data_IF_860120545922
#
_entry.id   IF_860120545922
#
_cell.length_a   1.000
_cell.length_b   1.000
_cell.length_c   1.000
_cell.angle_alpha   90.00
_cell.angle_beta   90.00
_cell.angle_gamma   90.00
#
_symmetry.space_group_name_H-M   'P 1'
#
loop_
_entity.id
_entity.type
_entity.pdbx_description
1 polymer ?
#
# COMPACT_ATOMS: atom_id res chain seq x y z
N UNK A 1 -15.07 -1.57 14.22
CA UNK A 1 -14.38 -0.62 13.39
C UNK A 1 -15.17 0.37 12.57
N UNK A 2 -15.19 1.27 12.64
CA UNK A 2 -16.02 2.22 11.30
C UNK A 2 -14.89 2.75 10.56
N UNK A 3 -14.79 2.69 9.35
CA UNK A 3 -13.62 3.34 8.42
C UNK A 3 -14.65 4.69 8.47
N UNK A 4 -12.79 5.81 8.51
CA UNK A 4 -13.34 7.01 8.10
C UNK A 4 -14.10 7.46 6.77
N UNK A 5 -14.36 8.41 6.41
CA UNK A 5 -14.90 8.83 4.85
C UNK A 5 -13.80 8.45 4.14
N UNK A 6 -14.16 7.86 3.09
CA UNK A 6 -12.60 7.53 2.21
C UNK A 6 -11.98 6.07 2.81
N UNK A 7 -12.04 4.74 3.32
CA UNK A 7 -10.90 3.86 3.40
C UNK A 7 -9.61 3.93 2.77
N UNK A 8 -8.56 3.92 2.89
CA UNK A 8 -7.60 3.46 2.40
C UNK A 8 -7.55 2.23 2.39
N UNK A 9 -7.34 0.87 1.29
CA UNK A 9 -6.84 -0.29 1.88
C UNK A 9 -5.70 -0.62 1.28
N UNK A 10 -4.32 -0.72 1.87
CA UNK A 10 -2.76 -1.32 1.30
C UNK A 10 -2.96 -2.50 1.82
N UNK A 11 -1.81 -3.28 1.01
CA UNK A 11 -1.76 -4.71 1.03
C UNK A 11 0.15 -4.70 0.67
N UNK A 12 0.60 -4.98 1.74
CA UNK A 12 1.98 -4.72 2.34
C UNK A 12 2.36 -6.33 1.74
N UNK A 13 3.43 -6.93 0.85
CA UNK A 13 3.88 -8.74 1.04
C UNK A 13 4.92 -8.75 2.16
N UNK A 14 5.09 -9.97 2.19
CA UNK A 14 6.15 -10.52 3.00
C UNK A 14 7.41 -10.32 1.94
N UNK A 15 8.53 -10.42 2.83
CA UNK A 15 10.00 -10.46 2.63
C UNK A 15 10.67 -10.61 1.39
N UNK A 16 9.87 -12.09 1.08
CA UNK A 16 9.78 -12.63 -0.06
C UNK A 16 9.01 -11.80 -1.39
N UNK A 17 7.73 -11.33 -1.40
CA UNK A 17 6.67 -10.48 -2.15
C UNK A 17 6.04 -11.16 -2.31
N UNK A 18 4.77 -10.74 -3.22
CA UNK A 18 3.73 -11.81 -3.23
C UNK A 18 4.50 -12.39 -5.22
N UNK A 19 3.64 -13.54 -5.56
CA UNK A 19 3.97 -14.37 -6.87
C UNK A 19 2.87 -13.77 -7.97
N UNK A 20 3.26 -14.31 -9.08
CA UNK A 20 2.06 -13.65 -9.90
C UNK A 20 0.87 -13.95 -9.95
N UNK A 21 -0.03 -15.10 -9.08
CA UNK A 21 -1.16 -15.14 -9.18
C UNK A 21 -1.55 -14.01 -7.79
N UNK A 22 -1.04 -13.81 -6.65
CA UNK A 22 -1.64 -13.58 -6.08
C UNK A 22 -1.14 -11.94 -6.44
N UNK A 23 -0.62 -11.42 -7.20
CA UNK A 23 -0.52 -9.97 -8.08
C UNK A 23 -1.61 -10.26 -8.82
N UNK A 24 -2.11 -10.69 -9.21
CA UNK A 24 -3.39 -10.98 -10.37
C UNK A 24 -4.35 -10.69 -9.66
N UNK A 25 -4.40 -11.50 -8.38
CA UNK A 25 -5.82 -11.69 -7.47
C UNK A 25 -5.67 -10.11 -6.92
N UNK A 26 -4.84 -9.66 -6.72
CA UNK A 26 -5.00 -8.25 -6.36
C UNK A 26 -5.62 -7.04 -7.01
N UNK A 27 -5.05 -7.35 -8.80
CA UNK A 27 -5.69 -6.73 -9.83
C UNK A 27 -6.77 -6.71 -10.18
N UNK A 28 -7.72 -7.77 -9.85
CA UNK A 28 -8.73 -8.13 -10.22
C UNK A 28 -9.55 -7.55 -9.29
N UNK A 29 -9.04 -7.58 -7.98
CA UNK A 29 -10.12 -6.83 -7.24
C UNK A 29 -9.79 -5.27 -6.68
N UNK A 30 -9.18 -4.91 -8.15
CA UNK A 30 -9.46 -3.49 -7.90
C UNK A 30 -8.09 -2.73 -6.91
N UNK A 31 -7.10 -3.37 -6.87
CA UNK A 31 -5.78 -2.65 -6.46
C UNK A 31 -4.84 -2.51 -7.69
N UNK A 32 -4.66 -0.65 -7.17
CA UNK A 32 -3.12 0.04 -8.04
C UNK A 32 -2.20 -0.74 -7.86
N UNK A 33 -1.05 -0.74 -8.48
CA UNK A 33 0.31 -0.84 -8.02
C UNK A 33 0.93 0.25 -8.09
N UNK A 34 1.58 0.81 -7.33
CA UNK A 34 2.73 1.99 -6.66
C UNK A 34 3.94 1.64 -6.44
N UNK A 35 4.86 2.63 -6.50
CA UNK A 35 6.50 2.32 -6.10
C UNK A 35 6.62 3.52 -4.69
N UNK A 36 7.35 3.39 -3.94
CA UNK A 36 7.76 3.97 -2.78
C UNK A 36 9.65 4.50 -3.34
N UNK A 37 9.83 4.44 -4.50
CA UNK A 37 10.94 4.69 -5.00
C UNK A 37 12.40 3.43 -5.37
N UNK A 38 13.04 3.57 -6.09
CA UNK A 38 14.47 2.48 -6.64
C UNK A 38 14.76 1.56 -5.44
N UNK A 39 14.45 1.62 -4.62
CA UNK A 39 15.07 0.46 -3.04
C UNK A 39 13.93 0.14 -2.96
N UNK A 40 14.37 -1.72 -2.58
CA UNK A 40 13.85 -2.02 -1.72
C UNK A 40 13.99 -2.20 -0.34
N UNK A 41 12.27 -1.92 -0.10
CA UNK A 41 12.42 -1.62 1.12
C UNK A 41 12.09 -3.01 2.02
N UNK A 42 12.39 -3.10 3.35
CA UNK A 42 12.03 -4.31 4.31
C UNK A 42 10.44 -4.07 4.54
N UNK A 43 9.47 -5.18 5.39
CA UNK A 43 8.33 -5.19 5.19
C UNK A 43 7.87 -3.67 6.65
N UNK A 44 8.72 -3.56 7.54
CA UNK A 44 8.38 -2.55 8.72
C UNK A 44 8.70 -1.22 8.04
N UNK A 45 9.93 -0.78 6.78
CA UNK A 45 10.08 0.50 5.93
C UNK A 45 8.67 0.71 5.27
N UNK A 46 8.52 -0.07 4.47
CA UNK A 46 7.43 0.24 3.50
C UNK A 46 6.40 0.25 4.38
N UNK A 47 5.71 -0.53 5.29
CA UNK A 47 4.13 -0.12 6.22
C UNK A 47 4.67 1.26 6.75
N UNK A 48 5.67 1.63 7.58
CA UNK A 48 5.89 3.17 8.24
C UNK A 48 5.54 4.27 6.75
N UNK A 49 6.45 3.93 6.02
CA UNK A 49 6.44 4.65 4.45
C UNK A 49 5.25 5.10 4.05
N UNK A 50 4.18 3.94 3.37
CA UNK A 50 3.37 4.08 2.86
C UNK A 50 2.13 4.78 3.59
N UNK A 51 2.04 4.29 5.17
CA UNK A 51 1.29 5.09 6.04
C UNK A 51 1.48 6.79 5.85
N UNK A 52 2.59 6.80 6.20
CA UNK A 52 3.03 8.83 6.14
C UNK A 52 2.87 9.10 5.31
N UNK A 53 2.96 8.86 3.54
CA UNK A 53 2.49 9.41 2.41
C UNK A 53 1.27 9.45 2.69
N UNK A 54 0.23 8.44 2.68
CA UNK A 54 -0.89 8.69 2.31
C UNK A 54 -1.60 9.61 3.77
N UNK A 55 -1.13 9.27 4.91
CA UNK A 55 -1.48 10.65 5.85
C UNK A 55 -0.85 11.90 5.49
N UNK A 56 -0.45 12.53 5.20
CA UNK A 56 0.35 13.61 3.90
C UNK A 56 -0.54 13.90 2.85
N UNK A 57 -0.81 13.13 2.09
CA UNK A 57 -1.63 13.80 1.03
C UNK A 57 -3.03 13.63 1.51
N UNK A 58 -3.64 12.87 2.25
CA UNK A 58 -4.86 13.60 3.29
C UNK A 58 -5.13 14.34 3.61
N UNK A 59 -4.12 15.38 4.27
CA UNK A 59 -3.48 16.64 5.42
C UNK A 59 -3.74 18.16 4.00
N UNK A 60 -3.07 17.15 2.96
CA UNK A 60 -2.86 18.34 1.94
C UNK A 60 -3.96 18.71 0.66
N UNK A 61 -4.51 17.73 1.37
CA UNK A 61 -6.08 17.78 0.07
C UNK A 61 -7.10 17.54 1.10
N UNK A 62 -7.37 17.99 2.14
CA UNK A 62 -8.77 18.01 2.91
C UNK A 62 -8.15 19.93 3.59
#
# INVERSE_FOLDING_TARGET
>A
YKAGKNPVLMAIGPEGGWNEYELEQMRTRGFDQFSLGHRILRVETAVTAVHASITLLRTLTS
#
